data_IF_050686800796
#
_entry.id   IF_050686800796
#
_cell.length_a   1.000
_cell.length_b   1.000
_cell.length_c   1.000
_cell.angle_alpha   90.00
_cell.angle_beta   90.00
_cell.angle_gamma   90.00
#
_symmetry.space_group_name_H-M   'P 1'
#
loop_
_entity.id
_entity.type
_entity.pdbx_description
1 polymer ?
#
# COMPACT_ATOMS: atom_id res chain seq x y z
N UNK A 1 -12.05 -12.73 -9.10
CA UNK A 1 -12.80 -13.31 -7.84
C UNK A 1 -14.65 -12.14 -7.32
N UNK A 2 -14.27 -11.06 -6.50
CA UNK A 2 -14.96 -9.74 -6.99
C UNK A 2 -16.05 -10.00 -7.78
N UNK A 3 -16.03 -9.72 -8.90
CA UNK A 3 -17.35 -9.70 -10.10
C UNK A 3 -18.01 -11.21 -10.16
N UNK A 4 -17.38 -12.44 -9.91
CA UNK A 4 -18.04 -13.87 -9.56
C UNK A 4 -18.95 -14.25 -8.60
N UNK A 5 -18.48 -13.00 -7.02
CA UNK A 5 -18.75 -12.66 -5.91
C UNK A 5 -20.62 -12.01 -6.38
N UNK A 6 -20.46 -10.99 -6.95
CA UNK A 6 -20.98 -10.06 -7.49
C UNK A 6 -21.89 -10.61 -8.82
N UNK A 7 -21.60 -11.15 -9.10
CA UNK A 7 -22.57 -12.31 -10.29
C UNK A 7 -23.30 -13.53 -9.35
N UNK A 8 -23.36 -13.63 -8.36
CA UNK A 8 -23.85 -14.84 -7.51
C UNK A 8 -24.99 -14.21 -6.50
N UNK A 9 -24.53 -13.07 -6.36
CA UNK A 9 -25.71 -11.63 -5.50
C UNK A 9 -26.70 -11.36 -6.27
N UNK A 10 -26.44 -10.85 -7.55
CA UNK A 10 -27.61 -10.89 -8.40
C UNK A 10 -28.52 -11.56 -8.41
N UNK A 11 -28.17 -13.02 -8.65
CA UNK A 11 -29.49 -13.87 -8.54
C UNK A 11 -30.05 -14.26 -7.71
N UNK A 12 -29.85 -13.37 -6.20
CA UNK A 12 -30.75 -13.73 -5.07
C UNK A 12 -31.60 -13.20 -4.80
N UNK A 13 -33.11 -13.35 -4.56
CA UNK A 13 -34.01 -12.83 -4.47
C UNK A 13 -33.50 -11.02 -3.25
N UNK A 14 -33.11 -10.09 -3.11
CA UNK A 14 -32.45 -9.58 -2.65
C UNK A 14 -33.28 -8.36 -2.35
N UNK A 15 -33.49 -7.92 -1.02
CA UNK A 15 -34.34 -6.57 -0.54
C UNK A 15 -33.59 -5.36 -0.83
N UNK A 16 -34.06 -4.34 -2.00
CA UNK A 16 -33.15 -3.59 -2.10
C UNK A 16 -33.54 -2.18 -1.35
N UNK A 17 -33.22 -0.72 -1.63
CA UNK A 17 -31.49 -0.61 -1.30
C UNK A 17 -30.53 -1.43 -0.51
N UNK A 18 -29.32 -1.69 -1.10
CA UNK A 18 -28.27 -2.33 -0.01
C UNK A 18 -27.00 -0.86 -0.42
N UNK A 19 -26.50 -1.18 0.99
CA UNK A 19 -24.91 -0.51 0.70
C UNK A 19 -23.91 -1.91 0.38
N UNK A 20 -23.51 -1.16 -0.58
CA UNK A 20 -22.28 -2.07 -0.92
C UNK A 20 -20.75 -1.63 -1.16
N UNK A 21 -20.14 -2.46 -0.15
CA UNK A 21 -18.63 -1.53 0.74
C UNK A 21 -17.75 -2.25 -0.69
N UNK A 22 -17.18 -1.45 -1.29
CA UNK A 22 -15.65 -2.17 -2.00
C UNK A 22 -14.81 -2.04 -0.84
N UNK A 23 -14.02 -2.63 -0.39
CA UNK A 23 -12.88 -2.49 -0.03
C UNK A 23 -11.61 -2.81 -0.80
N UNK A 24 -11.96 -3.80 -1.76
CA UNK A 24 -10.44 -3.73 -2.54
C UNK A 24 -9.85 -3.10 -3.55
N UNK A 25 -8.84 -3.15 -3.34
CA UNK A 25 -8.12 -2.80 -4.51
C UNK A 25 -8.02 -3.17 -6.19
N UNK A 26 -8.57 -1.90 -6.90
CA UNK A 26 -9.20 -2.88 -8.30
C UNK A 26 -8.43 -2.08 -9.75
N UNK A 27 -7.49 -0.61 -9.31
CA UNK A 27 -7.64 0.21 -9.78
C UNK A 27 -8.79 1.09 -9.62
N UNK A 28 -8.24 2.37 -10.67
CA UNK A 28 -9.01 3.32 -10.54
C UNK A 28 -10.63 3.01 -11.55
N UNK A 29 -11.16 3.41 -11.09
CA UNK A 29 -12.53 2.64 -11.70
C UNK A 29 -13.14 1.70 -11.19
N UNK A 30 -12.32 0.90 -10.41
CA UNK A 30 -12.67 0.04 -9.53
C UNK A 30 -14.22 -0.56 -9.65
N UNK A 31 -14.62 0.38 -8.29
CA UNK A 31 -15.65 -0.15 -7.94
C UNK A 31 -16.90 0.51 -9.14
N UNK A 32 -16.64 1.75 -9.65
CA UNK A 32 -17.50 1.89 -10.95
C UNK A 32 -17.89 0.57 -12.01
N UNK A 33 -16.62 -0.40 -12.10
CA UNK A 33 -17.05 -1.68 -12.47
C UNK A 33 -17.89 -2.73 -12.03
N UNK A 34 -17.70 -2.48 -10.58
CA UNK A 34 -18.61 -3.21 -9.72
C UNK A 34 -20.04 -2.66 -9.75
N UNK A 35 -20.15 -1.32 -9.67
CA UNK A 35 -21.57 -0.74 -9.34
C UNK A 35 -22.61 -1.09 -10.87
N UNK A 36 -22.00 -1.31 -12.23
CA UNK A 36 -22.65 -1.59 -12.95
C UNK A 36 -23.74 -3.02 -12.99
N UNK A 37 -22.87 -3.77 -12.56
CA UNK A 37 -23.29 -5.18 -12.14
C UNK A 37 -24.40 -4.51 -11.30
N UNK A 38 -24.75 -4.07 -10.31
CA UNK A 38 -25.93 -3.91 -9.46
C UNK A 38 -26.06 -2.26 -9.27
N UNK A 39 -26.55 -1.75 -10.26
CA UNK A 39 -26.49 -0.10 -9.92
C UNK A 39 -27.58 0.24 -9.13
N UNK A 40 -28.53 -0.54 -8.73
CA UNK A 40 -30.04 -0.25 -7.96
C UNK A 40 -29.50 0.02 -6.73
N UNK A 41 -27.69 -0.33 -5.61
CA UNK A 41 -27.65 -0.35 -4.75
C UNK A 41 -26.72 1.03 -4.07
N UNK A 42 -26.90 1.70 -3.62
CA UNK A 42 -25.50 2.24 -2.95
C UNK A 42 -24.13 2.36 -2.44
N UNK A 43 -23.15 2.22 -3.56
CA UNK A 43 -21.80 2.10 -3.69
C UNK A 43 -20.80 3.13 -2.83
N UNK A 44 -20.07 2.41 -2.08
CA UNK A 44 -19.24 3.14 -0.96
C UNK A 44 -17.38 2.48 -1.43
N UNK A 45 -16.51 3.07 -1.86
CA UNK A 45 -15.25 2.83 -1.99
C UNK A 45 -14.38 3.05 -0.37
N UNK A 46 -14.35 1.91 0.17
CA UNK A 46 -13.61 1.85 2.25
C UNK A 46 -11.90 1.31 1.43
N UNK A 47 -10.79 2.48 1.23
CA UNK A 47 -9.75 2.39 1.13
C UNK A 47 -9.33 0.79 2.27
N UNK A 48 -9.00 -0.22 1.94
CA UNK A 48 -7.90 -0.79 2.68
C UNK A 48 -6.67 0.10 3.32
N UNK A 49 -6.87 0.44 4.64
CA UNK A 49 -5.56 1.10 4.89
C UNK A 49 -4.81 -0.54 6.48
N UNK A 50 -5.38 -1.15 6.59
CA UNK A 50 -4.94 -2.41 7.24
C UNK A 50 -3.35 -2.56 6.74
N UNK A 51 -2.84 -2.92 8.01
CA UNK A 51 -1.20 -2.91 8.14
C UNK A 51 -1.09 -4.82 8.45
N UNK A 52 -0.72 -5.41 7.80
CA UNK A 52 -0.13 -7.01 7.98
C UNK A 52 0.54 -6.73 9.25
N UNK A 53 0.68 -7.94 10.14
CA UNK A 53 1.16 -7.96 11.47
C UNK A 53 0.16 -6.76 12.28
N UNK A 54 -0.26 -6.22 12.17
CA UNK A 54 -0.94 -4.62 13.12
C UNK A 54 -2.40 -4.53 13.03
N UNK A 55 -2.92 -5.83 12.24
CA UNK A 55 -4.19 -5.18 11.82
C UNK A 55 -5.50 -4.89 12.70
N UNK A 56 -5.50 -5.25 14.22
CA UNK A 56 -6.61 -5.21 14.87
C UNK A 56 -6.22 -3.56 15.49
N UNK A 57 -4.51 -2.93 15.76
CA UNK A 57 -4.05 -1.73 16.25
C UNK A 57 -4.39 -0.56 15.04
N UNK A 58 -4.41 -0.80 13.36
CA UNK A 58 -4.61 0.05 12.69
C UNK A 58 -5.74 0.47 12.24
N UNK A 59 -6.90 -1.02 12.61
CA UNK A 59 -8.12 -0.60 12.83
C UNK A 59 -8.87 0.37 13.62
N UNK A 60 -8.22 -0.33 15.13
CA UNK A 60 -8.91 0.40 16.13
C UNK A 60 -8.46 1.88 16.97
N UNK A 61 -7.26 2.09 16.25
CA UNK A 61 -6.10 3.47 16.49
C UNK A 61 -6.42 4.21 15.41
N UNK A 62 -6.93 4.00 14.32
CA UNK A 62 -7.37 5.03 13.03
C UNK A 62 -8.47 6.16 13.71
N UNK A 63 -7.61 7.45 13.28
CA UNK A 63 -8.30 8.83 13.63
C UNK A 63 -9.02 9.23 12.44
N UNK A 64 -8.57 8.58 11.79
CA UNK A 64 -9.46 9.18 10.29
C UNK A 64 -9.45 8.05 9.39
N UNK A 65 -10.85 7.97 8.37
CA UNK A 65 -11.01 7.22 6.99
C UNK A 65 -11.16 8.22 5.87
N UNK A 66 -10.43 7.79 5.19
CA UNK A 66 -10.40 8.10 4.06
C UNK A 66 -12.02 6.96 3.14
N UNK A 67 -12.73 8.37 2.65
CA UNK A 67 -14.22 7.17 1.75
C UNK A 67 -14.31 7.91 1.12
N UNK A 68 -14.45 6.80 -0.50
CA UNK A 68 -15.07 7.21 -1.65
C UNK A 68 -16.59 7.28 -1.33
N UNK A 69 -17.49 8.04 -1.54
CA UNK A 69 -18.78 8.16 -1.48
C UNK A 69 -19.37 9.58 -1.97
N UNK A 70 -20.31 9.89 -2.61
CA UNK A 70 -20.74 11.21 -2.81
C UNK A 70 -22.44 11.29 -2.40
N UNK A 71 -22.89 9.80 -2.27
CA UNK A 71 -24.44 10.31 -1.50
C UNK A 71 -24.03 10.11 -0.22
N UNK A 72 -24.81 11.16 0.56
CA UNK A 72 -25.02 11.23 1.74
C UNK A 72 -25.77 10.89 2.85
N UNK A 73 -26.86 9.78 2.27
CA UNK A 73 -27.77 8.81 2.81
C UNK A 73 -26.34 7.68 3.51
N UNK A 74 -25.18 6.96 2.24
CA UNK A 74 -24.66 6.14 2.18
C UNK A 74 -23.52 6.27 3.80
N UNK A 75 -23.18 7.58 3.33
CA UNK A 75 -22.43 8.68 4.11
C UNK A 75 -23.09 8.19 5.67
N UNK A 76 -24.03 8.61 6.29
CA UNK A 76 -24.69 8.40 7.50
C UNK A 76 -24.84 6.93 8.11
N UNK A 77 -24.86 5.88 6.85
CA UNK A 77 -25.29 4.42 7.13
C UNK A 77 -23.94 3.99 7.14
N UNK A 78 -22.62 4.43 6.41
CA UNK A 78 -21.35 4.05 6.90
C UNK A 78 -20.39 4.59 8.32
N UNK A 79 -20.72 5.56 8.28
CA UNK A 79 -20.54 5.66 10.05
C UNK A 79 -21.67 5.33 10.92
N UNK A 80 -22.19 4.67 11.01
CA UNK A 80 -23.16 4.00 11.98
C UNK A 80 -23.21 2.77 11.66
N UNK A 81 -22.57 1.60 10.53
CA UNK A 81 -21.95 0.74 10.28
C UNK A 81 -20.38 0.52 11.20
N UNK A 82 -19.46 1.59 10.83
CA UNK A 82 -18.35 1.35 11.46
C UNK A 82 -17.59 1.86 12.36
N UNK A 83 -18.73 2.32 13.44
CA UNK A 83 -18.25 2.87 14.78
C UNK A 83 -18.37 2.14 15.67
N UNK A 84 -18.18 0.38 15.49
CA UNK A 84 -17.89 -0.45 16.42
C UNK A 84 -16.44 -0.81 16.05
N UNK A 85 -16.44 -1.06 14.69
CA UNK A 85 -14.95 -1.33 14.48
C UNK A 85 -13.34 0.03 14.07
N UNK A 86 -13.87 0.86 13.97
CA UNK A 86 -13.04 2.23 14.41
C UNK A 86 -13.98 2.92 15.72
N UNK A 87 -13.70 2.69 16.52
CA UNK A 87 -14.16 2.91 17.64
C UNK A 87 -13.06 4.83 17.87
N UNK A 88 -12.08 4.98 17.37
CA UNK A 88 -11.51 6.01 17.33
C UNK A 88 -11.26 6.99 16.48
N UNK A 89 -12.30 6.69 14.81
CA UNK A 89 -12.48 7.51 14.06
C UNK A 89 -13.45 8.32 14.08
N UNK A 90 -12.20 9.70 14.67
CA UNK A 90 -13.35 10.82 14.97
C UNK A 90 -13.79 12.23 13.88
N UNK A 91 -12.77 11.52 12.31
CA UNK A 91 -13.10 12.51 11.50
C UNK A 91 -12.96 11.59 9.54
N UNK A 92 -13.91 11.50 9.08
CA UNK A 92 -14.29 10.83 7.74
C UNK A 92 -14.06 11.78 7.14
N UNK A 93 -13.22 11.34 6.10
CA UNK A 93 -12.59 12.12 4.81
C UNK A 93 -13.13 12.09 3.20
N UNK A 94 -14.38 12.26 3.16
CA UNK A 94 -14.92 11.65 2.21
C UNK A 94 -14.99 12.75 0.84
N UNK A 95 -14.84 12.03 -0.36
CA UNK A 95 -14.69 12.59 -1.56
C UNK A 95 -14.83 11.60 -2.59
N UNK A 96 -15.38 12.39 -3.95
CA UNK A 96 -15.51 11.21 -5.20
C UNK A 96 -14.77 10.11 -4.92
N UNK A 97 -15.54 8.76 -5.44
CA UNK A 97 -15.00 7.53 -5.58
C UNK A 97 -13.43 7.55 -6.18
N UNK A 98 -13.63 7.41 -7.31
CA UNK A 98 -12.22 7.87 -8.29
C UNK A 98 -11.24 8.73 -7.34
N UNK A 99 -11.24 9.54 -7.21
CA UNK A 99 -10.60 10.56 -5.84
C UNK A 99 -9.92 9.27 -4.77
N UNK A 100 -10.84 8.62 -4.17
CA UNK A 100 -10.68 8.07 -3.33
C UNK A 100 -9.65 6.67 -3.65
N UNK A 101 -10.09 6.28 -4.69
CA UNK A 101 -9.04 5.00 -5.30
C UNK A 101 -7.63 5.70 -5.71
N UNK A 102 -7.77 6.78 -6.27
CA UNK A 102 -6.54 7.31 -6.77
C UNK A 102 -5.94 7.87 -5.27
N UNK A 103 -6.12 8.15 -4.26
CA UNK A 103 -5.74 8.54 -3.15
C UNK A 103 -4.83 7.48 -2.13
N UNK A 104 -5.83 6.28 -2.04
CA UNK A 104 -4.98 4.69 -2.01
C UNK A 104 -3.56 4.32 -2.67
N UNK A 105 -3.80 4.32 -3.98
CA UNK A 105 -2.67 4.02 -4.75
C UNK A 105 -1.45 5.53 -4.80
N UNK A 106 -1.81 6.21 -4.89
CA UNK A 106 -1.01 7.66 -4.08
C UNK A 106 0.05 7.00 -2.96
N UNK A 107 -1.14 6.85 -1.84
CA UNK A 107 -0.04 6.66 -0.59
C UNK A 107 0.78 5.41 -0.52
N UNK A 108 0.21 4.25 -1.44
CA UNK A 108 1.60 2.99 -1.76
C UNK A 108 2.73 3.81 -2.30
N UNK A 109 2.25 4.35 -3.27
CA UNK A 109 3.46 5.54 -4.24
C UNK A 109 4.67 6.00 -3.46
N UNK A 110 4.10 7.09 -2.49
CA UNK A 110 4.86 7.83 -1.60
C UNK A 110 5.04 7.05 -0.69
N UNK A 111 5.05 5.43 0.01
CA UNK A 111 5.53 4.72 0.77
C UNK A 111 6.91 3.82 0.08
N UNK A 112 6.61 3.76 -1.13
CA UNK A 112 7.62 2.72 -1.91
C UNK A 112 8.66 4.21 -1.77
N UNK A 113 8.36 5.23 -2.10
CA UNK A 113 9.18 6.46 -2.84
C UNK A 113 10.26 6.67 -1.27
N UNK A 114 9.68 6.49 -0.50
CA UNK A 114 10.57 6.69 1.07
C UNK A 114 11.50 6.03 1.14
N UNK A 115 11.13 4.35 0.86
CA UNK A 115 11.49 3.32 1.45
C UNK A 115 12.84 2.93 -0.02
N UNK A 116 12.61 3.39 -0.95
CA UNK A 116 13.80 3.56 -2.13
C UNK A 116 14.44 4.74 -2.35
N UNK A 117 14.26 5.66 -1.47
CA UNK A 117 15.06 6.74 -1.84
C UNK A 117 16.01 6.53 -0.06
N UNK A 118 15.16 5.97 0.73
CA UNK A 118 16.37 5.73 2.22
C UNK A 118 17.54 4.58 1.75
N UNK A 119 17.37 3.37 1.11
CA UNK A 119 17.80 2.40 0.39
C UNK A 119 19.09 3.15 -0.61
N UNK A 120 18.62 3.74 -1.45
CA UNK A 120 19.51 4.45 -2.48
C UNK A 120 20.43 5.28 -1.48
N UNK A 121 20.23 6.06 -0.72
CA UNK A 121 20.98 7.01 0.51
C UNK A 121 21.56 6.14 0.88
N UNK A 122 21.70 4.72 1.55
CA UNK A 122 22.23 3.91 2.17
C UNK A 122 23.19 3.23 0.89
N UNK A 123 23.35 2.97 -0.04
CA UNK A 123 24.20 2.81 -0.72
C UNK A 123 25.32 3.42 -1.25
N UNK A 124 24.95 4.79 -1.14
CA UNK A 124 25.93 6.14 -1.03
C UNK A 124 26.86 6.37 0.03
N UNK A 125 25.68 6.32 1.49
CA UNK A 125 26.46 6.16 2.75
C UNK A 125 27.71 5.23 2.78
N UNK A 126 27.50 3.59 2.42
CA UNK A 126 28.43 2.94 2.64
C UNK A 126 29.62 3.54 1.60
N UNK A 127 29.36 3.89 0.64
CA UNK A 127 31.10 4.20 0.08
C UNK A 127 31.52 5.08 0.38
N UNK A 128 30.58 6.68 0.97
CA UNK A 128 31.29 7.42 1.71
C UNK A 128 31.75 7.40 3.21
N UNK A 129 31.51 5.86 3.96
CA UNK A 129 32.10 5.77 5.29
C UNK A 129 30.86 6.18 6.10
N UNK A 130 29.32 6.98 6.05
CA UNK A 130 28.78 7.25 6.45
C UNK A 130 27.93 6.27 7.10
N UNK A 131 27.56 6.51 8.25
CA UNK A 131 26.00 5.56 9.14
C UNK A 131 25.16 6.42 8.62
N UNK A 132 24.40 5.34 8.07
CA UNK A 132 22.89 5.75 7.30
C UNK A 132 21.98 5.74 8.91
N UNK A 133 22.02 4.76 9.90
CA UNK A 133 21.88 5.13 11.47
C UNK A 133 21.29 6.51 11.58
N UNK A 134 22.61 7.23 11.67
CA UNK A 134 22.41 8.46 12.09
C UNK A 134 22.11 9.76 11.36
N UNK A 135 21.99 9.56 9.48
CA UNK A 135 21.36 10.00 8.47
C UNK A 135 19.94 9.97 8.83
N UNK A 136 19.13 8.71 9.19
CA UNK A 136 17.80 8.09 9.11
C UNK A 136 17.67 9.01 10.28
N UNK A 137 18.06 8.57 11.96
CA UNK A 137 17.77 9.74 12.84
C UNK A 137 17.70 11.35 12.73
N UNK A 138 18.54 11.95 11.99
CA UNK A 138 18.70 13.06 11.44
C UNK A 138 17.17 13.82 10.96
N UNK A 139 16.96 12.84 9.62
CA UNK A 139 15.65 13.27 9.03
C UNK A 139 14.59 12.89 9.31
N UNK A 140 14.36 12.19 10.66
CA UNK A 140 12.92 11.77 11.59
C UNK A 140 12.81 12.45 12.35
N UNK A 141 13.70 13.13 12.57
CA UNK A 141 13.33 14.68 13.53
C UNK A 141 13.16 15.63 12.94
N UNK A 142 12.94 16.03 11.37
CA UNK A 142 12.46 16.73 10.59
C UNK A 142 10.90 16.26 10.91
N UNK A 143 9.98 17.39 11.41
CA UNK A 143 8.08 16.72 11.55
C UNK A 143 7.59 16.57 9.77
N UNK A 144 8.73 17.44 8.99
CA UNK A 144 8.34 17.48 7.61
C UNK A 144 8.10 15.64 6.88
N UNK A 145 9.28 15.31 7.45
CA UNK A 145 9.47 13.67 7.20
C UNK A 145 8.90 12.71 8.06
N UNK A 146 9.17 12.70 9.66
CA UNK A 146 9.21 11.77 10.42
C UNK A 146 9.84 10.03 9.90
N UNK A 147 9.60 9.28 11.01
CA UNK A 147 10.12 8.05 11.05
C UNK A 147 9.78 6.83 10.05
N UNK A 148 8.60 7.24 9.71
CA UNK A 148 7.44 6.12 8.94
C UNK A 148 8.24 5.67 7.52
N UNK A 149 8.30 4.77 7.73
CA UNK A 149 8.82 4.01 6.18
C UNK A 149 10.40 4.72 5.62
N UNK A 150 11.30 5.17 6.74
CA UNK A 150 12.42 5.89 6.48
C UNK A 150 13.63 4.53 7.01
N UNK A 151 13.22 3.05 6.97
CA UNK A 151 14.20 2.28 7.56
C UNK A 151 14.97 1.58 5.92
N UNK A 152 16.50 1.24 6.00
CA UNK A 152 16.96 0.76 4.80
C UNK A 152 16.68 -1.01 4.98
N UNK A 153 17.07 -1.46 4.39
CA UNK A 153 17.04 -2.98 4.07
C UNK A 153 16.77 -3.54 2.67
N UNK A 154 16.31 -4.49 2.62
CA UNK A 154 16.72 -5.91 1.76
C UNK A 154 15.20 -5.20 0.63
N UNK A 155 14.97 -3.95 0.11
CA UNK A 155 13.73 -3.35 -0.40
C UNK A 155 12.27 -3.88 -0.06
N UNK A 156 11.39 -3.28 -0.69
CA UNK A 156 9.84 -3.88 -0.15
C UNK A 156 9.66 -4.99 -0.89
N UNK A 157 7.89 -5.60 -0.75
CA UNK A 157 7.75 -6.82 -1.32
C UNK A 157 6.61 -7.25 -0.74
N UNK A 158 5.92 -7.74 -0.65
CA UNK A 158 4.64 -8.07 -0.34
C UNK A 158 3.73 -8.36 -1.66
N UNK A 159 2.51 -9.04 -1.91
CA UNK A 159 1.75 -8.71 -3.36
C UNK A 159 0.81 -7.57 -3.28
N UNK A 160 0.14 -7.38 -2.35
CA UNK A 160 -0.48 -6.15 -2.00
C UNK A 160 -0.21 -4.89 -2.45
N UNK A 161 1.25 -4.67 -1.87
CA UNK A 161 1.88 -3.09 -1.84
C UNK A 161 2.80 -3.14 -3.45
N UNK A 162 3.46 -4.54 -3.58
CA UNK A 162 3.94 -4.13 -5.23
C UNK A 162 2.67 -4.03 -5.97
N UNK A 163 1.14 -4.78 -5.77
CA UNK A 163 0.19 -4.52 -6.89
C UNK A 163 -0.18 -3.12 -7.08
N UNK A 164 -0.39 -2.42 -5.85
CA UNK A 164 -0.54 -1.14 -5.60
C UNK A 164 0.39 -0.10 -6.52
N UNK A 165 1.62 -0.20 -6.54
CA UNK A 165 2.37 0.86 -7.18
C UNK A 165 2.47 0.00 -8.62
N UNK A 166 2.44 -1.36 -8.95
CA UNK A 166 2.54 -1.51 -10.38
C UNK A 166 1.15 -0.85 -11.36
N UNK A 167 -0.14 -1.07 -10.48
CA UNK A 167 -1.49 -0.52 -10.95
C UNK A 167 -1.29 1.07 -10.91
N UNK A 168 -0.66 1.77 -10.05
CA UNK A 168 -0.21 3.41 -10.09
C UNK A 168 0.43 3.57 -11.22
N UNK A 169 1.35 2.99 -11.85
CA UNK A 169 2.42 3.31 -12.43
C UNK A 169 1.83 2.66 -13.75
N UNK A 170 0.90 1.47 -13.76
CA UNK A 170 0.28 1.41 -15.44
C UNK A 170 -0.82 2.74 -15.65
N UNK A 171 -1.44 3.03 -14.12
CA UNK A 171 -2.41 3.90 -14.73
C UNK A 171 -2.02 5.43 -15.46
N UNK A 172 -0.98 5.52 -14.98
CA UNK A 172 0.04 7.15 -15.33
C UNK A 172 -0.18 6.43 -16.62
N UNK A 173 0.58 5.58 -17.17
CA UNK A 173 0.84 5.18 -18.36
C UNK A 173 -0.12 5.54 -19.47
N UNK A 174 -1.48 4.86 -19.11
CA UNK A 174 -2.30 5.12 -19.87
C UNK A 174 -2.89 6.26 -20.10
N UNK A 175 -3.07 7.84 -19.28
CA UNK A 175 -2.72 8.85 -19.38
C UNK A 175 -1.71 9.77 -20.64
N UNK A 176 -0.67 9.22 -20.96
CA UNK A 176 -0.25 9.31 -21.52
C UNK A 176 1.13 10.44 -21.30
N UNK A 177 0.89 10.73 -20.01
CA UNK A 177 2.21 11.03 -18.62
C UNK A 177 3.13 10.43 -18.54
N UNK A 178 4.07 10.82 -19.06
CA UNK A 178 5.77 9.68 -18.67
C UNK A 178 5.81 10.15 -17.13
N UNK A 179 5.14 9.00 -16.08
CA UNK A 179 6.06 9.28 -14.57
C UNK A 179 7.64 8.91 -14.92
N UNK A 180 8.67 9.49 -15.14
CA UNK A 180 9.66 9.07 -14.19
C UNK A 180 9.90 8.17 -12.78
N UNK A 181 9.60 8.93 -12.06
CA UNK A 181 9.61 9.03 -10.46
C UNK A 181 9.26 7.61 -9.85
N UNK A 182 8.09 7.00 -10.22
CA UNK A 182 7.39 5.75 -10.19
C UNK A 182 8.35 4.25 -10.92
N UNK A 183 8.62 4.83 -11.94
CA UNK A 183 9.37 4.23 -12.53
C UNK A 183 10.87 3.71 -11.83
N UNK A 184 11.25 4.78 -11.87
CA UNK A 184 12.78 4.88 -11.19
C UNK A 184 12.87 4.29 -9.45
N UNK A 185 11.78 4.75 -8.87
CA UNK A 185 11.25 3.97 -7.69
C UNK A 185 11.25 2.24 -7.65
N UNK A 186 10.51 1.74 -8.78
CA UNK A 186 10.81 0.49 -8.49
C UNK A 186 12.00 0.08 -9.45
N UNK A 187 12.99 0.34 -9.91
CA UNK A 187 13.94 -0.09 -10.45
C UNK A 187 15.27 -0.06 -9.19
N UNK A 188 15.22 1.03 -8.33
CA UNK A 188 15.67 1.05 -7.44
C UNK A 188 15.42 0.04 -6.40
N UNK A 189 14.09 -0.53 -5.81
CA UNK A 189 13.66 -1.66 -5.14
C UNK A 189 14.06 -3.00 -6.30
N UNK A 190 14.45 -3.24 -7.46
CA UNK A 190 14.43 -4.54 -7.97
C UNK A 190 15.76 -4.69 -7.32
N UNK A 191 16.50 -3.46 -7.57
CA UNK A 191 18.10 -3.48 -7.74
C UNK A 191 19.19 -3.91 -6.15
N UNK A 192 17.76 -3.33 -5.14
CA UNK A 192 18.11 -3.32 -3.19
C UNK A 192 17.77 -4.83 -3.12
N UNK A 193 16.57 -5.59 -4.15
CA UNK A 193 16.72 -6.72 -3.73
C UNK A 193 17.45 -8.03 -4.12
N UNK A 194 18.57 -7.64 -4.74
CA UNK A 194 20.09 -8.01 -5.13
C UNK A 194 20.86 -7.91 -4.05
N UNK A 195 21.57 -6.80 -3.28
CA UNK A 195 22.32 -6.20 -2.84
C UNK A 195 22.85 -7.37 -2.05
N UNK A 196 22.08 -8.03 -0.66
CA UNK A 196 22.39 -8.92 -0.41
C UNK A 196 23.64 -10.21 -1.26
N UNK A 197 22.74 -10.58 -1.81
CA UNK A 197 23.63 -11.22 -2.88
C UNK A 197 24.77 -10.74 -3.56
N UNK A 198 24.88 -9.84 -4.23
CA UNK A 198 25.83 -9.09 -4.71
C UNK A 198 26.73 -8.89 -3.49
N UNK A 199 26.75 -8.59 -2.35
CA UNK A 199 27.89 -8.27 -1.53
C UNK A 199 28.03 -9.44 -0.75
N UNK A 200 27.68 -10.79 -0.58
CA UNK A 200 27.93 -12.47 -0.63
C UNK A 200 29.07 -12.06 -1.67
N UNK A 201 28.41 -12.50 -2.87
CA UNK A 201 29.26 -12.09 -4.12
C UNK A 201 30.77 -11.82 -4.31
N UNK A 202 30.63 -10.49 -3.96
CA UNK A 202 31.67 -9.84 -3.63
C UNK A 202 32.62 -10.34 -2.95
N UNK A 203 32.00 -10.94 -1.35
CA UNK A 203 33.32 -11.21 -0.31
C UNK A 203 33.85 -12.42 -0.87
N UNK A 204 33.17 -13.17 -1.60
CA UNK A 204 33.70 -14.39 -1.66
C UNK A 204 34.55 -14.85 -2.94
N UNK A 205 34.91 -13.13 -3.75
CA UNK A 205 35.28 -13.22 -4.98
C UNK A 205 34.71 -14.06 -6.30
N UNK A 206 33.83 -14.36 -5.82
CA UNK A 206 32.69 -15.56 -6.82
C UNK A 206 32.42 -16.34 -6.50
N UNK A 207 33.29 -17.32 -5.74
CA UNK A 207 33.46 -18.44 -5.62
C UNK A 207 32.71 -19.22 -3.80
N UNK A 208 31.60 -19.36 -4.03
CA UNK A 208 30.35 -19.56 -3.67
C UNK A 208 30.48 -21.13 -3.01
N UNK A 209 31.49 -22.44 -3.39
CA UNK A 209 31.39 -23.66 -3.46
C UNK A 209 32.07 -23.89 -2.23
N UNK A 210 30.67 -25.06 -1.53
CA UNK A 210 31.01 -25.35 0.03
C UNK A 210 31.09 -23.92 1.01
N UNK A 211 30.37 -23.07 0.34
CA UNK A 211 30.11 -22.08 1.64
C UNK A 211 28.38 -22.48 2.05
N UNK A 212 28.27 -21.97 3.24
CA UNK A 212 27.10 -22.20 4.32
C UNK A 212 26.75 -20.60 4.59
N UNK A 213 25.44 -20.31 4.06
CA UNK A 213 24.89 -19.23 4.21
C UNK A 213 23.18 -19.51 5.08
N UNK A 214 23.10 -18.67 6.32
CA UNK A 214 22.39 -18.77 7.01
C UNK A 214 21.51 -17.72 6.85
N UNK A 215 19.94 -17.58 6.69
CA UNK A 215 18.91 -17.10 6.61
C UNK A 215 18.63 -16.53 8.36
N UNK A 216 18.80 -15.78 8.69
CA UNK A 216 17.95 -15.66 10.03
C UNK A 216 16.66 -14.58 9.59
N UNK A 217 15.19 -15.47 9.72
CA UNK A 217 13.98 -14.68 9.27
C UNK A 217 13.92 -15.21 8.13
N UNK A 218 12.59 -15.43 8.16
CA UNK A 218 11.83 -15.98 6.86
C UNK A 218 10.37 -15.75 6.71
N UNK A 219 10.08 -14.87 7.74
CA UNK A 219 8.60 -14.13 7.67
C UNK A 219 8.39 -13.08 6.76
N UNK A 220 7.70 -12.91 6.20
CA UNK A 220 7.53 -11.14 5.17
C UNK A 220 7.96 -10.23 6.01
N UNK A 221 7.55 -10.20 7.47
CA UNK A 221 7.68 -8.87 8.02
C UNK A 221 7.37 -9.04 10.07
N UNK A 222 7.60 -8.77 10.46
CA UNK A 222 7.27 -9.13 12.07
C UNK A 222 5.93 -8.97 12.76
N UNK A 223 5.64 -10.11 12.98
CA UNK A 223 4.72 -10.68 13.30
C UNK A 223 3.30 -11.20 11.70
N UNK A 224 4.05 -11.77 11.27
CA UNK A 224 3.53 -12.52 10.04
C UNK A 224 4.08 -13.74 10.06
N UNK A 225 3.46 -14.40 8.79
CA UNK A 225 3.33 -15.63 8.61
C UNK A 225 4.81 -15.76 7.66
#
# INVERSE_FOLDING_TARGET
HALTVLGQLQQRPIIHPKLMINASTLGLNGTQRLQKILPQDDWIYLPDMIQEGNAIQSMTRAQQLTVGCENERAQVKLKELLRPLFPRAQQYLFMPVLDAEFTKLSISGMLATRISYINDLAVVAEKLGIDIEHVRQGMAADSRIGASYMYPGAGFGGENFSHDIQTLASTVSTTGVKSQLLAQVWDINEQQKELLFRKLWNYYQGDLNGKTVAIWGAAFKENTA
#
